data_IF_538762685453
#
_entry.id   IF_538762685453
#
_cell.length_a   1.000
_cell.length_b   1.000
_cell.length_c   1.000
_cell.angle_alpha   90.00
_cell.angle_beta   90.00
_cell.angle_gamma   90.00
#
_symmetry.space_group_name_H-M   'P 1'
#
loop_
_entity.id
_entity.type
_entity.pdbx_description
1 polymer ?
#
# COMPACT_ATOMS: atom_id res chain seq x y z
N UNK A 1 30.36 -0.12 -9.37
CA UNK A 1 30.88 1.08 -10.77
C UNK A 1 29.79 0.99 -11.72
N UNK A 2 29.58 1.88 -12.25
CA UNK A 2 28.53 2.20 -13.01
C UNK A 2 28.54 1.55 -14.59
N UNK A 3 27.96 0.80 -14.84
CA UNK A 3 27.87 0.51 -16.02
C UNK A 3 27.47 1.56 -17.62
N UNK A 4 29.08 1.60 -18.35
CA UNK A 4 29.10 2.65 -19.30
C UNK A 4 28.22 1.71 -20.57
N UNK A 5 27.26 2.13 -21.46
CA UNK A 5 27.03 1.16 -22.76
C UNK A 5 27.23 2.24 -23.75
N UNK A 6 27.56 2.16 -24.66
CA UNK A 6 27.50 2.66 -26.07
C UNK A 6 26.72 2.41 -27.16
N UNK A 7 25.89 3.33 -27.68
CA UNK A 7 24.94 2.90 -28.32
C UNK A 7 25.52 2.55 -29.85
N UNK A 8 26.41 3.07 -30.00
CA UNK A 8 27.51 2.63 -31.41
C UNK A 8 28.37 1.24 -31.14
N UNK A 9 28.61 0.68 -30.06
CA UNK A 9 29.33 -0.14 -30.14
C UNK A 9 28.73 -1.52 -30.74
N UNK A 10 29.58 -1.96 -31.67
CA UNK A 10 29.05 -3.35 -32.19
C UNK A 10 28.37 -4.52 -30.88
N UNK A 11 28.53 -3.80 -30.02
CA UNK A 11 28.11 -4.85 -28.75
C UNK A 11 27.70 -4.84 -27.94
N UNK A 12 27.04 -3.74 -28.35
CA UNK A 12 25.72 -2.89 -27.63
C UNK A 12 24.27 -3.89 -27.45
N UNK A 13 23.71 -4.13 -28.31
CA UNK A 13 22.47 -5.11 -28.14
C UNK A 13 23.03 -6.14 -27.52
N UNK A 14 23.82 -6.83 -27.48
CA UNK A 14 24.05 -7.94 -26.11
C UNK A 14 24.68 -7.12 -25.13
N UNK A 15 25.19 -6.34 -25.12
CA UNK A 15 26.10 -5.69 -23.49
C UNK A 15 24.48 -5.23 -22.71
N UNK A 16 23.32 -4.79 -23.45
CA UNK A 16 21.89 -3.86 -23.08
C UNK A 16 20.86 -5.26 -22.34
N UNK A 17 21.36 -5.90 -23.68
CA UNK A 17 20.27 -7.05 -23.18
C UNK A 17 20.76 -7.59 -22.21
N UNK A 18 21.72 -8.21 -21.74
CA UNK A 18 22.50 -8.35 -20.51
C UNK A 18 22.17 -7.90 -19.20
N UNK A 19 22.56 -6.46 -19.32
CA UNK A 19 22.07 -5.22 -18.79
C UNK A 19 20.63 -5.64 -18.18
N UNK A 20 19.50 -5.36 -19.45
CA UNK A 20 18.00 -5.92 -19.17
C UNK A 20 17.88 -7.16 -18.59
N UNK A 21 18.44 -8.28 -18.23
CA UNK A 21 18.72 -9.38 -17.62
C UNK A 21 19.22 -9.50 -16.82
N UNK A 22 19.93 -8.40 -15.87
CA UNK A 22 20.59 -8.79 -15.05
C UNK A 22 18.91 -8.79 -13.71
N UNK A 23 18.57 -10.14 -13.96
CA UNK A 23 17.79 -10.59 -12.56
C UNK A 23 18.20 -10.05 -11.06
N UNK A 24 17.58 -9.24 -10.11
CA UNK A 24 17.69 -9.59 -8.63
C UNK A 24 16.86 -11.04 -8.57
N UNK A 25 18.06 -12.01 -8.43
CA UNK A 25 17.29 -12.97 -8.00
C UNK A 25 17.02 -12.99 -6.53
N UNK A 26 15.57 -13.13 -6.43
CA UNK A 26 14.98 -13.88 -4.86
C UNK A 26 15.37 -15.13 -4.72
N UNK A 27 16.40 -15.28 -3.66
CA UNK A 27 16.65 -15.95 -3.09
C UNK A 27 16.13 -17.34 -2.61
N UNK A 28 15.71 -18.52 -2.59
CA UNK A 28 14.78 -19.39 -2.02
C UNK A 28 14.60 -19.48 -0.79
N UNK A 29 15.53 -19.13 0.26
CA UNK A 29 15.45 -19.04 1.52
C UNK A 29 14.21 -17.90 2.50
N UNK A 30 13.77 -16.63 1.04
CA UNK A 30 13.21 -15.95 1.97
C UNK A 30 11.58 -16.38 0.89
N UNK A 31 11.76 -17.49 0.33
CA UNK A 31 10.16 -17.98 -0.58
C UNK A 31 9.62 -19.10 0.98
N UNK A 32 10.74 -19.70 1.19
CA UNK A 32 10.40 -20.84 2.67
C UNK A 32 10.29 -20.62 4.17
N UNK A 33 10.69 -18.99 4.23
CA UNK A 33 10.33 -18.00 5.45
C UNK A 33 9.52 -17.59 5.32
N UNK A 34 8.80 -17.06 3.80
CA UNK A 34 7.29 -16.27 3.46
C UNK A 34 6.54 -16.89 4.03
N UNK A 35 6.65 -18.11 3.60
CA UNK A 35 5.39 -19.11 3.30
C UNK A 35 5.38 -19.90 4.56
N UNK A 36 6.20 -20.16 6.15
CA UNK A 36 6.04 -20.20 6.81
C UNK A 36 5.18 -18.88 8.21
N UNK A 37 6.00 -17.94 7.66
CA UNK A 37 5.09 -16.45 8.35
C UNK A 37 3.11 -16.66 7.72
N UNK A 38 2.88 -17.02 6.34
CA UNK A 38 2.09 -16.81 6.32
C UNK A 38 0.79 -18.22 6.91
N UNK A 39 1.58 -19.15 6.48
CA UNK A 39 0.77 -20.78 7.29
C UNK A 39 0.48 -20.31 8.50
N UNK A 40 2.04 -19.62 9.36
CA UNK A 40 1.13 -19.31 10.63
C UNK A 40 0.28 -18.40 11.26
N UNK A 41 0.30 -17.28 10.53
CA UNK A 41 -1.18 -16.05 10.83
C UNK A 41 -1.73 -16.70 10.60
N UNK A 42 -2.50 -17.55 9.30
CA UNK A 42 -3.15 -18.10 9.14
C UNK A 42 -3.82 -19.17 9.88
N UNK A 43 -2.97 -20.06 10.80
CA UNK A 43 -3.54 -20.91 12.21
C UNK A 43 -3.92 -20.16 13.46
N UNK A 44 -2.86 -19.13 13.61
CA UNK A 44 -2.75 -18.57 15.01
C UNK A 44 -3.51 -17.02 15.03
N UNK A 45 -3.50 -16.17 14.14
CA UNK A 45 -4.44 -15.11 14.03
C UNK A 45 -3.46 -14.11 14.36
N UNK A 46 -4.22 -13.00 15.40
CA UNK A 46 -3.06 -11.87 16.13
C UNK A 46 -1.98 -12.43 16.95
N UNK A 47 -2.17 -13.64 17.34
CA UNK A 47 -0.90 -14.61 18.33
C UNK A 47 0.41 -14.46 17.37
N UNK A 48 0.29 -14.80 16.24
CA UNK A 48 1.05 -14.96 15.15
C UNK A 48 2.13 -13.42 14.87
N UNK A 49 0.49 -12.33 14.88
CA UNK A 49 0.80 -11.07 14.92
C UNK A 49 1.82 -9.99 15.48
N UNK A 50 1.43 -10.70 16.66
CA UNK A 50 2.17 -10.13 18.05
C UNK A 50 3.53 -10.71 18.24
N UNK A 51 3.87 -11.68 17.83
CA UNK A 51 5.07 -12.61 18.09
C UNK A 51 6.22 -11.68 16.55
N UNK A 52 5.25 -11.84 15.55
CA UNK A 52 6.47 -11.87 14.37
C UNK A 52 6.77 -10.13 14.74
N UNK A 53 5.65 -9.22 14.89
CA UNK A 53 6.07 -7.83 14.94
C UNK A 53 6.95 -7.37 16.32
N UNK A 54 6.91 -8.06 17.48
CA UNK A 54 7.83 -8.26 18.55
C UNK A 54 9.29 -8.89 17.96
N UNK A 55 9.53 -9.46 17.04
CA UNK A 55 10.74 -9.79 15.73
C UNK A 55 11.01 -8.99 15.13
N UNK A 56 10.71 -8.75 14.37
CA UNK A 56 10.85 -7.62 12.95
C UNK A 56 10.98 -6.48 13.80
N UNK A 57 10.18 -6.12 14.57
CA UNK A 57 9.37 -4.44 13.92
C UNK A 57 9.89 -3.89 15.54
N UNK A 58 10.63 -4.73 16.46
CA UNK A 58 10.93 -5.09 17.72
C UNK A 58 9.95 -3.97 18.66
N UNK A 59 8.23 -4.39 18.46
CA UNK A 59 7.31 -3.78 19.10
C UNK A 59 6.15 -4.96 19.90
N UNK A 60 5.82 -4.43 20.86
CA UNK A 60 5.02 -5.56 21.21
C UNK A 60 3.38 -4.83 21.35
N UNK A 61 2.76 -5.26 20.63
CA UNK A 61 1.63 -5.22 19.66
C UNK A 61 0.05 -5.64 20.97
N UNK A 62 0.49 -6.78 21.76
CA UNK A 62 -0.17 -7.26 23.24
C UNK A 62 -0.30 -6.07 24.00
N UNK A 63 0.50 -5.06 23.93
CA UNK A 63 0.64 -3.70 24.96
C UNK A 63 0.14 -2.80 24.19
N UNK A 64 0.91 -2.36 22.84
CA UNK A 64 0.50 -1.26 22.09
C UNK A 64 -1.24 -1.37 21.07
N UNK A 65 -2.02 -2.34 21.22
CA UNK A 65 -2.66 -2.77 20.09
C UNK A 65 -2.03 -2.98 19.03
N UNK A 66 -3.07 -3.90 18.28
CA UNK A 66 -2.65 -3.96 16.74
C UNK A 66 -3.48 -2.73 15.80
N UNK A 67 -4.10 -2.21 16.35
CA UNK A 67 -5.05 -1.55 15.49
C UNK A 67 -4.78 0.02 15.84
N UNK A 68 -4.51 1.22 15.16
CA UNK A 68 -4.33 2.67 15.34
C UNK A 68 -5.31 3.29 16.02
N UNK A 69 -5.39 3.55 17.21
CA UNK A 69 -6.62 4.21 17.66
C UNK A 69 -6.74 5.61 16.74
N UNK A 70 -7.87 6.01 16.70
CA UNK A 70 -8.37 7.58 16.27
C UNK A 70 -7.61 8.75 17.14
N UNK A 71 -7.82 8.59 18.35
CA UNK A 71 -6.98 9.41 18.74
C UNK A 71 -5.29 9.57 18.72
N UNK A 72 -4.87 8.50 18.53
CA UNK A 72 -3.72 8.65 18.67
C UNK A 72 -3.42 8.85 16.33
N UNK A 73 -4.07 8.92 15.69
CA UNK A 73 -3.75 9.60 14.59
C UNK A 73 -3.93 11.10 14.71
N UNK A 74 -5.64 11.79 15.23
CA UNK A 74 -5.13 12.76 15.62
C UNK A 74 -4.29 13.75 16.29
N UNK A 75 -3.88 13.13 17.58
CA UNK A 75 -2.04 13.22 17.93
C UNK A 75 -1.51 13.58 17.25
N UNK A 76 -1.29 12.62 16.53
CA UNK A 76 -0.17 12.89 15.29
C UNK A 76 -0.36 13.64 14.29
N UNK A 77 -1.52 13.89 13.46
CA UNK A 77 -1.88 14.70 13.00
C UNK A 77 -1.85 16.20 13.63
N UNK A 78 -1.76 16.49 14.73
CA UNK A 78 -1.70 17.93 15.53
C UNK A 78 -0.50 18.02 15.34
N UNK A 79 0.55 17.45 15.09
CA UNK A 79 1.92 17.49 15.19
C UNK A 79 2.34 18.23 13.77
N UNK A 80 1.79 17.93 12.83
CA UNK A 80 2.40 18.64 11.55
C UNK A 80 2.05 20.26 11.25
N UNK A 81 3.15 20.72 10.53
CA UNK A 81 2.97 22.08 10.37
C UNK A 81 1.12 22.47 9.46
N UNK A 82 1.30 23.17 9.78
CA UNK A 82 0.06 23.97 8.45
C UNK A 82 0.65 23.74 7.07
N UNK A 83 1.07 24.25 6.80
CA UNK A 83 1.70 24.17 5.04
C UNK A 83 1.80 22.68 5.01
N UNK A 84 2.20 22.08 5.45
CA UNK A 84 2.66 20.51 4.88
C UNK A 84 1.27 19.95 4.87
N UNK A 85 0.40 20.32 5.90
CA UNK A 85 -0.98 19.69 5.50
C UNK A 85 -2.05 20.24 4.25
N UNK A 86 -1.65 21.87 4.02
CA UNK A 86 -2.42 22.33 2.94
C UNK A 86 -1.80 21.63 1.47
N UNK A 87 -0.40 21.40 1.90
CA UNK A 87 0.42 20.37 0.37
C UNK A 87 -0.05 19.62 0.11
N UNK A 88 -0.33 18.66 1.82
CA UNK A 88 -1.28 16.83 1.48
C UNK A 88 -2.64 17.18 0.92
N UNK A 89 -2.94 18.27 1.20
CA UNK A 89 -4.86 18.38 0.29
C UNK A 89 -4.53 18.74 -1.13
N UNK A 90 -3.85 19.66 -1.33
CA UNK A 90 -3.61 20.23 -2.67
C UNK A 90 -3.07 19.05 -3.69
N UNK A 91 -2.01 18.34 -2.95
CA UNK A 91 -1.82 16.85 -3.64
C UNK A 91 -3.10 16.03 -3.61
N UNK A 92 -3.68 15.83 -2.88
CA UNK A 92 -5.16 14.72 -2.97
C UNK A 92 -5.97 15.42 -4.24
N UNK A 93 -6.20 16.48 -3.95
CA UNK A 93 -7.34 17.13 -4.54
C UNK A 93 -7.21 16.94 -5.92
N UNK A 94 -5.84 17.16 -6.18
CA UNK A 94 -5.14 16.94 -7.97
C UNK A 94 -4.98 15.73 -8.49
N UNK A 95 -4.67 14.50 -7.26
CA UNK A 95 -4.71 12.97 -7.76
C UNK A 95 -6.26 12.69 -7.53
N UNK A 96 -7.13 13.23 -6.83
CA UNK A 96 -8.50 12.99 -6.40
C UNK A 96 -9.37 13.17 -8.13
N UNK A 97 -9.10 14.61 -8.31
CA UNK A 97 -9.52 15.36 -10.19
C UNK A 97 -9.23 14.58 -11.14
N UNK A 98 -7.68 14.32 -10.97
CA UNK A 98 -7.52 13.46 -12.24
C UNK A 98 -8.24 11.63 -12.14
N UNK A 99 -8.41 11.12 -11.35
CA UNK A 99 -8.91 9.35 -10.94
C UNK A 99 -10.38 9.87 -11.29
N UNK A 100 -10.99 10.51 -11.16
CA UNK A 100 -12.39 10.66 -11.40
C UNK A 100 -12.73 10.88 -12.92
N UNK A 101 -12.09 11.35 -13.46
CA UNK A 101 -12.20 11.32 -15.10
C UNK A 101 -12.09 10.21 -15.49
N UNK A 102 -11.29 9.02 -14.82
CA UNK A 102 -11.13 7.30 -15.13
C UNK A 102 -12.34 6.61 -14.57
N UNK A 103 -13.14 6.80 -14.05
CA UNK A 103 -14.29 6.75 -13.48
C UNK A 103 -14.36 5.53 -14.93
N UNK A 104 -15.41 4.43 -14.72
CA UNK A 104 -15.50 3.54 -16.01
C UNK A 104 -16.72 3.98 -16.34
N UNK A 105 -17.34 3.73 -17.11
CA UNK A 105 -19.23 3.67 -17.38
C UNK A 105 -19.31 2.23 -17.83
N UNK A 106 -20.91 2.02 -17.23
CA UNK A 106 -21.43 0.88 -17.88
C UNK A 106 -21.97 0.83 -18.79
N UNK A 107 -22.15 -0.40 -19.30
CA UNK A 107 -23.05 -0.58 -21.01
C UNK A 107 -23.76 -1.11 -20.98
N UNK A 108 -24.75 -1.24 -21.90
CA UNK A 108 -25.67 -2.04 -22.23
C UNK A 108 -26.71 -1.79 -23.70
N UNK A 109 -26.34 -2.83 -23.92
CA UNK A 109 -27.21 -2.59 -25.44
C UNK A 109 -28.03 -3.76 -26.22
N UNK A 110 -28.75 -3.76 -27.00
CA UNK A 110 -29.03 -4.84 -27.93
C UNK A 110 -28.52 -5.25 -28.84
N UNK A 111 -28.28 -6.14 -29.61
CA UNK A 111 -27.71 -6.87 -30.87
C UNK A 111 -28.57 -6.81 -31.85
N UNK A 112 -27.98 -7.26 -33.14
CA UNK A 112 -29.09 -7.39 -34.30
C UNK A 112 -29.88 -8.33 -34.35
N UNK A 113 -30.17 -9.70 -32.85
CA UNK A 113 -30.50 -10.61 -32.88
C UNK A 113 -32.00 -10.20 -32.00
N UNK A 114 -31.48 -9.36 -30.99
CA UNK A 114 -32.47 -8.35 -30.36
C UNK A 114 -32.30 -8.97 -28.58
N UNK A 115 -31.07 -9.58 -28.83
CA UNK A 115 -30.28 -9.80 -27.25
C UNK A 115 -30.10 -9.08 -26.10
N UNK A 116 -30.25 -8.78 -25.20
CA UNK A 116 -29.70 -7.76 -24.58
C UNK A 116 -28.70 -8.05 -23.97
N UNK A 117 -27.23 -7.27 -23.99
CA UNK A 117 -26.12 -7.35 -23.42
C UNK A 117 -25.41 -6.26 -22.50
N UNK A 118 -24.48 -6.34 -22.24
CA UNK A 118 -23.76 -5.39 -21.07
C UNK A 118 -23.14 -5.90 -20.22
N UNK A 119 -21.81 -4.68 -19.70
CA UNK A 119 -20.89 -4.77 -18.71
C UNK A 119 -21.78 -3.77 -17.54
N UNK A 120 -21.05 -4.11 -16.10
CA UNK A 120 -21.63 -3.05 -15.07
C UNK A 120 -19.89 -3.21 -14.45
N UNK A 121 -19.80 -1.88 -13.93
CA UNK A 121 -18.09 -1.40 -12.95
C UNK A 121 -19.30 -1.45 -11.12
N UNK A 122 -18.45 -1.99 -10.46
CA UNK A 122 -18.80 -1.99 -9.12
C UNK A 122 -17.11 -1.85 -8.66
N UNK A 123 -17.05 -0.82 -7.45
CA UNK A 123 -15.95 -1.21 -6.25
C UNK A 123 -15.88 -2.12 -5.77
N UNK A 124 -14.71 -3.30 -5.48
CA UNK A 124 -14.26 -3.98 -4.69
C UNK A 124 -15.07 -3.83 -2.94
N UNK A 125 -15.42 -4.61 -2.67
CA UNK A 125 -15.98 -4.36 -1.15
C UNK A 125 -14.33 -3.58 -0.44
N UNK A 126 -13.60 -4.46 -0.10
CA UNK A 126 -12.61 -3.94 0.39
C UNK A 126 -11.27 -3.99 -0.06
N UNK A 127 -10.29 -3.19 0.36
CA UNK A 127 -8.43 -2.92 0.20
C UNK A 127 -7.83 -2.83 1.37
N UNK A 128 -6.91 -3.21 0.93
CA UNK A 128 -5.30 -3.22 1.85
C UNK A 128 -4.80 -2.47 1.50
N UNK A 129 -3.99 -1.38 1.88
CA UNK A 129 -2.57 -0.75 1.48
C UNK A 129 -1.53 -1.18 2.37
N UNK A 130 -0.47 -1.59 1.68
CA UNK A 130 0.38 -1.74 2.53
C UNK A 130 1.65 -0.51 2.45
N UNK A 131 1.58 0.52 3.46
CA UNK A 131 3.09 1.07 3.05
C UNK A 131 4.09 0.71 4.19
N UNK A 132 5.23 1.17 3.52
CA UNK A 132 6.55 0.72 4.55
C UNK A 132 6.72 1.90 5.75
N UNK A 133 7.64 0.79 6.16
CA UNK A 133 7.28 2.00 7.83
C UNK A 133 8.92 2.69 7.85
N UNK A 134 9.25 3.24 8.85
CA UNK A 134 10.47 4.22 8.71
C UNK A 134 10.70 5.09 7.95
N UNK A 135 12.41 4.94 7.38
CA UNK A 135 12.11 6.16 6.63
C UNK A 135 12.00 5.88 5.04
N UNK A 136 11.65 5.06 4.70
CA UNK A 136 10.58 4.76 3.59
C UNK A 136 9.16 5.28 3.82
N UNK A 137 9.16 5.47 5.04
CA UNK A 137 7.51 6.14 5.02
C UNK A 137 7.30 7.31 4.67
N UNK A 138 6.01 7.32 3.19
CA UNK A 138 6.11 8.45 2.09
C UNK A 138 4.72 8.56 2.42
N UNK A 139 4.07 9.97 2.57
CA UNK A 139 2.45 10.51 2.61
C UNK A 139 2.07 10.47 1.48
N UNK A 140 3.03 10.63 0.56
CA UNK A 140 2.12 10.75 -1.34
C UNK A 140 1.75 9.04 -1.61
N UNK A 141 2.69 7.96 -0.91
CA UNK A 141 2.38 6.63 -1.43
C UNK A 141 1.06 6.49 -0.93
N UNK A 142 0.42 7.18 0.27
CA UNK A 142 -0.62 6.50 1.03
C UNK A 142 -1.40 7.03 0.39
N UNK A 143 -1.75 8.70 -0.23
CA UNK A 143 -2.58 9.25 -1.17
C UNK A 143 -2.72 8.80 -2.66
N UNK A 144 -1.40 7.94 -2.91
CA UNK A 144 -1.64 7.56 -4.51
C UNK A 144 -2.38 6.16 -4.58
N UNK A 145 -1.99 5.71 -3.71
CA UNK A 145 -3.25 4.39 -2.98
C UNK A 145 -4.00 4.43 -2.48
N UNK A 146 -4.73 5.24 -1.63
CA UNK A 146 -6.21 5.55 -0.53
C UNK A 146 -7.00 6.63 -2.16
N UNK A 147 -6.46 7.15 -2.52
CA UNK A 147 -6.90 8.41 -3.16
C UNK A 147 -8.03 7.76 -3.98
N UNK A 148 -7.42 7.04 -5.47
CA UNK A 148 -8.31 5.91 -6.41
C UNK A 148 -8.83 5.18 -5.44
N UNK A 149 -9.03 4.14 -4.50
CA UNK A 149 -9.62 3.60 -3.79
C UNK A 149 -11.35 3.90 -3.61
N UNK A 150 -10.95 5.72 -2.75
CA UNK A 150 -12.20 5.97 -2.25
C UNK A 150 -12.95 6.69 -3.55
N UNK A 151 -12.13 7.17 -4.47
CA UNK A 151 -12.96 7.81 -5.89
C UNK A 151 -13.74 6.45 -6.44
N UNK A 152 -13.04 5.36 -6.52
CA UNK A 152 -13.90 3.96 -6.60
C UNK A 152 -15.19 3.61 -6.27
N UNK A 153 -15.00 4.21 -4.87
CA UNK A 153 -16.31 3.74 -4.15
C UNK A 153 -16.07 2.77 -3.40
N UNK A 154 -14.74 2.52 -2.95
CA UNK A 154 -14.05 1.38 -2.05
C UNK A 154 -14.85 1.52 -0.85
N UNK A 155 -15.85 0.63 -0.08
CA UNK A 155 -16.43 1.24 1.07
C UNK A 155 -15.57 1.05 2.57
N UNK A 156 -14.83 -0.20 2.54
CA UNK A 156 -13.53 -0.18 3.33
C UNK A 156 -12.19 -0.58 3.02
N UNK A 157 -11.41 0.54 3.31
CA UNK A 157 -10.06 1.35 3.17
C UNK A 157 -9.32 0.69 4.38
N UNK A 158 -8.52 -0.44 4.02
CA UNK A 158 -7.46 -0.95 5.49
C UNK A 158 -6.29 -0.54 4.97
N UNK A 159 -5.31 0.36 6.12
CA UNK A 159 -4.03 0.32 5.89
C UNK A 159 -3.00 -0.12 6.90
N UNK A 160 -1.85 -0.59 6.34
CA UNK A 160 -1.09 -1.42 7.38
C UNK A 160 0.42 -1.03 6.99
N UNK A 161 0.74 -0.59 8.35
CA UNK A 161 2.21 0.07 8.73
C UNK A 161 2.56 -0.10 9.19
N UNK A 162 3.81 -1.18 9.04
CA UNK A 162 4.94 -1.46 10.56
C UNK A 162 5.19 0.19 11.18
N UNK A 163 5.07 -0.20 12.88
CA UNK A 163 5.87 0.82 13.43
C UNK A 163 7.10 0.26 14.06
N UNK A 164 8.32 0.50 13.47
CA UNK A 164 9.23 -0.15 14.66
C UNK A 164 9.49 0.47 15.50
N UNK A 165 10.30 -0.17 16.52
CA UNK A 165 10.38 0.66 18.09
C UNK A 165 9.08 1.32 18.48
N UNK A 166 7.91 1.35 17.52
CA UNK A 166 6.96 1.97 18.15
C UNK A 166 6.88 3.42 17.19
N UNK A 167 7.26 3.39 16.52
CA UNK A 167 7.70 4.96 15.78
C UNK A 167 6.79 5.26 15.19
N UNK A 168 5.88 5.75 14.99
CA UNK A 168 5.20 6.58 13.87
C UNK A 168 5.30 7.59 13.22
N UNK A 169 4.78 7.42 11.49
CA UNK A 169 4.97 9.14 10.83
C UNK A 169 3.84 9.89 10.63
N UNK A 170 3.68 11.07 11.61
CA UNK A 170 2.63 11.61 11.47
C UNK A 170 2.17 12.21 10.37
N UNK A 171 2.76 12.25 9.30
CA UNK A 171 2.48 12.65 7.82
C UNK A 171 1.65 11.42 7.15
N UNK A 172 2.27 10.30 7.48
CA UNK A 172 1.29 9.21 6.99
C UNK A 172 -0.13 8.94 7.52
N UNK A 173 0.27 9.05 9.10
CA UNK A 173 -1.24 9.07 9.14
C UNK A 173 -2.28 10.24 8.64
N UNK A 174 -1.66 11.63 8.75
CA UNK A 174 -2.08 12.66 7.88
C UNK A 174 -2.60 12.13 6.74
N UNK A 175 -2.03 12.26 5.59
CA UNK A 175 -2.51 11.38 4.28
C UNK A 175 -3.33 10.27 4.81
N UNK A 176 -3.57 9.66 5.49
CA UNK A 176 -4.36 8.30 5.72
C UNK A 176 -6.16 9.08 5.96
N UNK A 177 -5.73 9.79 6.98
CA UNK A 177 -6.74 10.51 7.29
C UNK A 177 -7.79 11.52 6.29
N UNK A 178 -6.53 12.22 5.42
CA UNK A 178 -7.41 12.85 4.15
C UNK A 178 -7.44 12.27 3.02
N UNK A 179 -7.35 10.69 2.79
CA UNK A 179 -7.28 10.07 1.64
C UNK A 179 -8.82 9.44 1.89
N UNK A 180 -8.97 8.85 3.19
CA UNK A 180 -10.28 7.94 3.19
C UNK A 180 -9.62 6.50 3.71
N UNK A 181 -9.02 6.19 4.17
CA UNK A 181 -8.37 5.56 4.69
C UNK A 181 -8.90 5.31 5.93
N UNK A 182 -10.32 4.29 6.39
CA UNK A 182 -10.63 3.78 7.79
C UNK A 182 -9.95 3.15 8.73
N UNK A 183 -9.27 2.28 8.58
CA UNK A 183 -8.40 0.83 9.47
C UNK A 183 -7.23 1.26 9.24
N UNK A 184 -6.24 1.58 10.13
CA UNK A 184 -4.86 1.48 10.25
C UNK A 184 -4.55 0.27 11.06
N UNK A 185 -3.27 -0.02 10.88
CA UNK A 185 -3.06 -1.50 11.68
C UNK A 185 -1.40 -1.20 11.69
N UNK A 186 -0.70 -1.92 13.07
CA UNK A 186 0.89 -0.77 12.80
C UNK A 186 1.70 -2.48 12.42
N UNK A 187 0.90 -3.18 11.58
CA UNK A 187 1.49 -4.38 11.11
C UNK A 187 2.68 -4.07 9.91
N UNK A 188 3.63 -4.75 9.59
CA UNK A 188 4.07 -4.87 8.19
C UNK A 188 4.48 -5.96 7.75
N UNK A 189 5.47 -6.18 6.64
CA UNK A 189 6.31 -7.37 6.28
C UNK A 189 5.11 -8.87 5.68
N UNK A 190 5.53 -9.92 5.69
CA UNK A 190 4.61 -11.00 5.17
C UNK A 190 3.91 -11.31 6.27
N UNK A 191 3.84 -10.96 6.95
CA UNK A 191 2.70 -11.22 8.15
C UNK A 191 1.55 -10.41 8.09
N UNK A 192 1.62 -8.92 7.96
CA UNK A 192 0.75 -7.81 7.40
C UNK A 192 -0.14 -8.47 6.15
N UNK A 193 1.01 -8.82 5.31
CA UNK A 193 -0.11 -9.64 3.73
C UNK A 193 -0.65 -10.41 3.93
N UNK A 194 -0.35 -11.44 4.69
CA UNK A 194 -1.18 -12.82 5.34
C UNK A 194 -2.22 -12.53 6.13
N UNK A 195 -2.40 -11.21 6.99
CA UNK A 195 -3.74 -10.83 7.51
C UNK A 195 -4.60 -10.19 6.63
N UNK A 196 -4.08 -9.15 5.76
CA UNK A 196 -5.40 -8.55 5.63
C UNK A 196 -6.16 -9.99 3.93
#
# INVERSE_FOLDING_TARGET
MPMHLKSTAADFEASFAALLAQKREVSTDVDLAVRAIIDDVRVRGDAALIDLSKKFDAVDLGTVGIKIGSDEVEAAVAQCSPDTIEALKFARDRIRDHHVRQLPQDDRYRDEAGVELGHRWTAVESVGLYVPGGLASYPSSVLMNAVPANVAGVPRIVMVVPTPRGELNPLVLAAAQLSGVEEIYRVGGAQAVAAL
#
